data_IF_437500526661
#
_entry.id   IF_437500526661
#
_cell.length_a   1.000
_cell.length_b   1.000
_cell.length_c   1.000
_cell.angle_alpha   90.00
_cell.angle_beta   90.00
_cell.angle_gamma   90.00
#
_symmetry.space_group_name_H-M   'P 1'
#
loop_
_entity.id
_entity.type
_entity.pdbx_description
1 polymer ?
#
# COMPACT_ATOMS: atom_id res chain seq x y z
N UNK A 1 -7.34 -9.80 -0.18
CA UNK A 1 -6.67 -9.26 -1.25
C UNK A 1 -6.73 -9.03 -2.49
N UNK A 2 -8.27 -8.48 -2.86
CA UNK A 2 -8.34 -7.48 -3.81
C UNK A 2 -7.95 -5.79 -3.63
N UNK A 3 -7.73 -5.30 -2.32
CA UNK A 3 -7.17 -3.99 -2.58
C UNK A 3 -6.18 -3.60 -2.38
N UNK A 4 -5.00 -4.57 -2.39
CA UNK A 4 -3.41 -4.34 -2.58
C UNK A 4 -2.75 -5.44 -3.62
N UNK A 5 -2.52 -4.90 -4.70
CA UNK A 5 -1.31 -5.95 -5.37
C UNK A 5 -0.26 -6.72 -4.82
N UNK A 6 0.36 -6.40 -3.49
CA UNK A 6 1.26 -6.59 -2.78
C UNK A 6 1.27 -7.78 -1.88
N UNK A 7 -0.52 -7.81 -1.47
CA UNK A 7 -1.01 -8.36 -0.40
C UNK A 7 -1.01 -9.96 -1.51
N UNK A 8 -1.30 -10.00 -2.52
CA UNK A 8 -1.82 -10.57 -3.73
C UNK A 8 -0.62 -11.88 -4.07
N UNK A 9 0.19 -11.04 -4.38
CA UNK A 9 1.41 -11.27 -4.96
C UNK A 9 2.20 -12.05 -3.87
N UNK A 10 2.36 -11.63 -2.50
CA UNK A 10 2.63 -12.27 -1.19
C UNK A 10 1.64 -13.76 -0.99
N UNK A 11 0.11 -13.26 -1.28
CA UNK A 11 -0.59 -14.87 -1.04
C UNK A 11 -0.27 -15.74 -2.15
N UNK A 12 0.31 -15.73 -2.91
CA UNK A 12 0.29 -16.41 -4.44
C UNK A 12 2.02 -16.67 -4.25
N UNK A 13 3.11 -16.25 -3.61
CA UNK A 13 4.24 -16.82 -3.60
C UNK A 13 4.48 -17.83 -2.27
N UNK A 14 3.20 -17.63 -1.26
CA UNK A 14 3.45 -18.08 0.34
C UNK A 14 2.50 -19.21 0.46
N UNK A 15 1.13 -18.46 0.15
CA UNK A 15 0.12 -19.40 0.42
C UNK A 15 -0.12 -20.65 0.06
N UNK A 16 0.48 -20.85 -1.20
CA UNK A 16 -0.01 -22.22 -1.88
C UNK A 16 1.33 -23.38 -0.90
N UNK A 17 2.07 -23.19 -0.38
CA UNK A 17 2.54 -24.41 0.05
C UNK A 17 2.51 -24.38 1.53
N UNK A 18 1.77 -23.48 2.62
CA UNK A 18 1.78 -23.36 3.59
C UNK A 18 1.80 -21.64 4.43
N UNK A 19 1.08 -21.81 5.50
CA UNK A 19 0.34 -20.68 6.39
C UNK A 19 1.37 -19.35 5.89
N UNK A 20 0.82 -18.36 5.02
CA UNK A 20 1.34 -16.91 5.07
C UNK A 20 0.89 -16.52 6.11
N UNK A 21 2.28 -15.90 7.00
CA UNK A 21 2.05 -14.98 8.21
C UNK A 21 2.28 -13.31 6.83
N UNK A 22 1.33 -12.90 7.65
CA UNK A 22 1.27 -11.37 7.06
C UNK A 22 3.08 -10.55 7.43
N UNK A 23 3.50 -9.82 6.40
CA UNK A 23 4.83 -9.20 6.87
C UNK A 23 4.27 -7.85 7.34
N UNK A 24 5.11 -7.09 8.07
CA UNK A 24 4.82 -5.46 8.58
C UNK A 24 4.10 -4.52 7.47
N UNK A 25 4.69 -4.79 6.30
CA UNK A 25 4.26 -3.78 4.66
C UNK A 25 3.03 -4.13 4.85
N UNK A 26 2.77 -5.62 4.99
CA UNK A 26 0.98 -6.23 5.02
C UNK A 26 0.19 -5.14 5.92
N UNK A 27 0.40 -5.58 6.98
CA UNK A 27 -0.22 -5.06 7.84
C UNK A 27 -0.14 -3.39 8.14
N UNK A 28 0.83 -2.93 7.71
CA UNK A 28 0.49 -1.28 7.68
C UNK A 28 0.09 -0.94 6.19
N UNK A 29 0.37 -1.27 5.25
CA UNK A 29 -1.14 -1.24 3.84
C UNK A 29 -2.43 -1.16 4.54
N UNK A 30 -2.77 -2.84 5.10
CA UNK A 30 -4.36 -2.69 5.47
C UNK A 30 -4.84 -1.78 6.22
N UNK A 31 -3.68 -1.20 7.50
CA UNK A 31 -4.16 -0.42 8.38
C UNK A 31 -4.20 0.66 7.94
N UNK A 32 -3.32 0.97 6.96
CA UNK A 32 -3.61 2.43 6.35
C UNK A 32 -4.56 2.29 5.11
N UNK A 33 -5.18 2.01 4.63
CA UNK A 33 -5.95 1.75 3.24
C UNK A 33 -6.42 2.80 3.10
N UNK A 34 -7.21 3.36 3.87
CA UNK A 34 -7.81 5.06 3.83
C UNK A 34 -7.34 5.97 3.32
N UNK A 35 -6.37 6.25 4.65
CA UNK A 35 -5.37 7.30 4.53
C UNK A 35 -4.46 7.34 3.07
N UNK A 36 -4.21 6.29 2.71
CA UNK A 36 -3.65 6.49 1.42
C UNK A 36 -3.95 6.62 0.28
N UNK A 37 -5.62 5.90 0.15
CA UNK A 37 -6.29 6.42 -0.94
C UNK A 37 -6.98 8.21 -0.71
N UNK A 38 -6.86 8.37 0.34
CA UNK A 38 -7.12 9.83 0.63
C UNK A 38 -5.85 10.80 -0.26
N UNK A 39 -5.08 10.34 0.54
CA UNK A 39 -3.33 10.68 0.11
C UNK A 39 -3.50 11.06 -1.35
N UNK A 40 -4.10 9.76 -2.23
CA UNK A 40 -3.98 9.41 -3.34
C UNK A 40 -4.58 10.80 -3.71
N UNK A 41 -6.14 10.70 -3.88
CA UNK A 41 -6.92 11.47 -4.07
C UNK A 41 -6.83 12.69 -4.16
N UNK A 42 -5.77 13.12 -3.34
CA UNK A 42 -5.46 14.84 -2.83
C UNK A 42 -4.42 15.28 -3.62
N UNK A 43 -3.87 14.00 -3.76
CA UNK A 43 -2.37 14.36 -4.73
C UNK A 43 -2.94 15.42 -5.90
N UNK A 44 -1.39 16.13 -5.99
CA UNK A 44 -1.83 16.96 -7.30
C UNK A 44 -1.60 16.43 -8.51
N UNK A 45 -2.12 17.09 -9.61
CA UNK A 45 -2.32 16.46 -11.07
C UNK A 45 -0.97 15.98 -11.60
N UNK A 46 0.60 16.31 -10.88
CA UNK A 46 1.72 15.94 -10.63
C UNK A 46 2.15 14.51 -10.22
N UNK A 47 1.02 14.15 -9.24
CA UNK A 47 0.62 13.24 -8.49
C UNK A 47 1.41 12.95 -7.14
N UNK A 48 2.11 14.35 -6.45
CA UNK A 48 2.22 15.06 -5.24
C UNK A 48 1.71 14.20 -4.03
N UNK A 49 2.02 13.67 -3.14
CA UNK A 49 1.57 13.68 -1.75
C UNK A 49 1.89 14.74 -0.93
N UNK A 50 1.33 15.40 -0.19
CA UNK A 50 1.55 16.38 0.74
C UNK A 50 0.44 16.74 1.44
N UNK A 51 0.86 15.85 2.92
CA UNK A 51 1.75 15.70 3.44
C UNK A 51 2.37 14.36 3.21
N UNK A 52 3.61 14.12 3.03
CA UNK A 52 4.20 12.82 2.69
C UNK A 52 3.44 11.50 3.26
N UNK A 53 3.40 10.59 2.91
CA UNK A 53 2.77 9.25 3.98
C UNK A 53 3.60 8.56 4.55
N UNK A 54 3.45 8.23 5.41
CA UNK A 54 4.64 7.85 6.44
C UNK A 54 4.06 6.29 6.30
N UNK A 55 4.85 5.28 5.78
CA UNK A 55 4.33 3.88 5.89
C UNK A 55 5.43 3.32 6.16
N UNK A 56 5.66 1.99 6.24
CA UNK A 56 6.38 0.84 6.55
C UNK A 56 7.17 0.06 5.62
N UNK A 57 8.32 -0.39 5.10
CA UNK A 57 8.34 -1.69 4.27
C UNK A 57 8.34 -3.17 4.90
N UNK A 58 8.42 -3.95 4.30
CA UNK A 58 8.08 -5.63 5.19
C UNK A 58 9.78 -5.70 5.72
N UNK A 59 10.54 -5.23 5.70
CA UNK A 59 11.37 -5.18 7.15
C UNK A 59 11.52 -4.22 8.52
N UNK A 60 10.32 -3.67 8.10
CA UNK A 60 9.78 -2.57 9.15
C UNK A 60 10.48 -1.65 9.36
N UNK A 61 11.04 -0.47 8.43
CA UNK A 61 11.29 0.41 8.33
C UNK A 61 10.58 1.40 7.85
N UNK A 62 10.83 2.65 8.48
CA UNK A 62 10.02 3.58 7.70
C UNK A 62 9.96 3.73 5.91
N UNK A 63 9.39 3.99 5.50
CA UNK A 63 8.77 4.16 3.80
C UNK A 63 7.87 5.52 4.02
N UNK A 64 8.80 6.37 3.37
CA UNK A 64 8.38 7.69 3.06
C UNK A 64 7.59 8.12 1.62
N UNK A 65 6.71 8.44 1.40
CA UNK A 65 5.75 8.24 0.03
C UNK A 65 5.59 10.07 -0.24
N UNK A 66 6.23 10.20 -1.09
CA UNK A 66 5.96 11.63 -1.87
C UNK A 66 5.33 11.70 -3.01
N UNK A 67 5.26 10.44 -3.70
CA UNK A 67 4.72 10.70 -4.83
C UNK A 67 3.70 9.24 -5.44
N UNK A 68 2.03 9.37 -5.30
CA UNK A 68 1.40 8.22 -5.91
C UNK A 68 2.09 7.34 -6.69
N UNK A 69 3.29 7.48 -7.76
CA UNK A 69 3.98 6.18 -8.43
C UNK A 69 4.59 5.69 -7.37
N UNK A 70 5.05 5.88 -6.34
CA UNK A 70 5.68 5.28 -5.41
C UNK A 70 5.32 4.20 -5.00
N UNK A 71 3.73 4.11 -4.72
CA UNK A 71 2.60 2.94 -3.90
C UNK A 71 2.14 2.50 -4.90
N UNK A 72 2.09 3.36 -6.06
CA UNK A 72 0.97 2.83 -7.43
C UNK A 72 1.10 1.38 -7.42
N UNK A 73 2.68 0.90 -7.33
CA UNK A 73 3.19 -0.74 -7.92
C UNK A 73 2.20 -1.83 -6.70
N UNK A 74 2.16 -1.35 -5.78
CA UNK A 74 1.50 -2.06 -4.38
C UNK A 74 -0.08 -2.33 -4.21
N UNK A 75 -0.56 -1.03 -4.90
CA UNK A 75 -2.03 -0.60 -4.83
C UNK A 75 -2.97 -1.83 -6.33
N UNK A 76 -4.38 -2.45 -5.58
CA UNK A 76 -4.69 -2.97 -6.85
C UNK A 76 -6.09 -2.10 -6.71
N UNK A 77 -6.56 -2.14 -5.67
CA UNK A 77 -7.52 -1.04 -6.00
C UNK A 77 -7.84 -0.30 -4.88
N UNK A 78 -8.02 1.24 -5.72
CA UNK A 78 -8.31 2.15 -4.76
C UNK A 78 -9.56 2.34 -4.25
N UNK A 79 -9.64 2.68 -3.18
CA UNK A 79 -10.91 3.51 -2.47
C UNK A 79 -11.89 4.46 -2.99
N UNK A 80 -12.64 4.34 -3.72
CA UNK A 80 -13.72 5.26 -4.16
C UNK A 80 -14.36 6.10 -3.31
N UNK A 81 -13.63 7.51 -3.44
CA UNK A 81 -14.63 8.51 -2.60
C UNK A 81 -15.08 9.50 -3.65
N UNK A 82 -16.77 9.15 -3.30
CA UNK A 82 -17.73 10.13 -3.80
C UNK A 82 -17.29 11.15 -2.86
#
# INVERSE_FOLDING_TARGET
>A
AARFEYILKKVLEKGIDGSYKPDPKTLNLENNWGKISEAIHKSSSAGIISPALQLIDANNKPWTINNVKEIAPDIGLLKFKG
#
